data_IF_734684152658
#
_entry.id   IF_734684152658
#
_cell.length_a   1.000
_cell.length_b   1.000
_cell.length_c   1.000
_cell.angle_alpha   90.00
_cell.angle_beta   90.00
_cell.angle_gamma   90.00
#
_symmetry.space_group_name_H-M   'P 1'
#
loop_
_entity.id
_entity.type
_entity.pdbx_description
1 polymer ?
#
# COMPACT_ATOMS: atom_id res chain seq x y z
N UNK A 1 1.80 -3.58 7.15
CA UNK A 1 2.84 -2.98 7.14
C UNK A 1 3.65 -2.52 6.17
N UNK A 2 4.31 -3.56 5.09
CA UNK A 2 5.15 -3.14 4.40
C UNK A 2 4.34 -2.93 2.87
N UNK A 3 3.18 -3.61 2.43
CA UNK A 3 2.23 -2.97 1.45
C UNK A 3 1.77 -1.91 1.36
N UNK A 4 1.36 -1.02 2.37
CA UNK A 4 0.55 -0.26 3.34
C UNK A 4 1.41 0.95 3.16
N UNK A 5 2.64 1.14 3.40
CA UNK A 5 4.28 1.32 3.52
C UNK A 5 4.21 2.08 1.97
N UNK A 6 3.89 0.92 1.05
CA UNK A 6 4.68 1.45 -0.54
C UNK A 6 3.19 2.27 -0.99
N UNK A 7 1.89 1.87 -0.31
CA UNK A 7 0.52 2.52 -1.10
C UNK A 7 1.08 3.85 -0.15
N UNK A 8 1.55 4.23 1.02
CA UNK A 8 1.72 5.67 1.65
C UNK A 8 2.74 6.26 0.45
N UNK A 9 3.53 5.45 0.05
CA UNK A 9 4.70 6.67 -0.48
C UNK A 9 4.24 6.67 -2.10
N UNK A 10 3.40 5.99 -2.48
CA UNK A 10 2.92 5.92 -3.89
C UNK A 10 2.12 7.28 -4.37
N UNK A 11 1.21 7.49 -2.72
CA UNK A 11 0.17 8.69 -2.44
C UNK A 11 1.23 9.85 -2.47
N UNK A 12 1.84 10.04 -1.78
CA UNK A 12 2.37 11.35 -1.24
C UNK A 12 3.73 11.71 -3.17
N UNK A 13 3.90 10.27 -3.57
CA UNK A 13 4.90 10.78 -4.88
C UNK A 13 4.13 11.36 -5.68
N UNK A 14 2.62 10.41 -6.00
CA UNK A 14 1.82 11.26 -7.13
C UNK A 14 1.23 12.68 -6.78
N UNK A 15 0.99 12.86 -5.20
CA UNK A 15 0.93 14.34 -4.98
C UNK A 15 1.80 15.47 -5.03
N UNK A 16 3.22 14.89 -5.02
CA UNK A 16 4.63 15.74 -5.24
C UNK A 16 4.46 16.05 -7.15
N UNK A 17 4.32 14.96 -7.30
CA UNK A 17 4.30 15.02 -9.21
C UNK A 17 2.78 16.01 -9.91
N UNK A 18 1.73 16.43 -9.01
CA UNK A 18 0.41 17.11 -9.08
C UNK A 18 -0.81 16.82 -9.26
N UNK A 19 -0.51 15.42 -8.87
CA UNK A 19 -2.12 14.77 -9.14
C UNK A 19 -2.77 15.05 -8.09
N UNK A 20 -3.98 15.23 -8.29
CA UNK A 20 -5.00 15.78 -7.17
C UNK A 20 -6.36 14.68 -6.67
N UNK A 21 -6.15 13.85 -7.77
CA UNK A 21 -7.58 12.81 -7.88
C UNK A 21 -6.60 11.48 -7.68
N UNK A 22 -6.56 10.85 -6.54
CA UNK A 22 -5.38 9.44 -6.70
C UNK A 22 -6.56 8.13 -5.85
N UNK A 23 -7.03 7.53 -6.85
CA UNK A 23 -7.45 6.17 -6.57
C UNK A 23 -6.15 4.96 -6.35
N UNK A 24 -6.37 4.38 -5.26
CA UNK A 24 -5.59 2.91 -5.26
C UNK A 24 -6.89 2.19 -5.57
N UNK A 25 -6.68 1.02 -6.33
CA UNK A 25 -7.31 -0.09 -6.59
C UNK A 25 -6.96 -1.45 -5.31
N UNK A 26 -6.90 -1.18 -4.29
CA UNK A 26 -6.65 -2.39 -3.75
C UNK A 26 -8.35 -2.09 -2.09
N UNK A 27 -8.37 -3.49 -1.52
CA UNK A 27 -9.22 -2.90 -0.27
C UNK A 27 -8.46 -2.27 0.45
N UNK A 28 -9.21 -1.29 0.48
CA UNK A 28 -9.20 -0.13 1.46
C UNK A 28 -9.41 -0.65 3.07
N UNK A 29 -9.82 -1.65 2.92
CA UNK A 29 -10.20 -2.04 4.13
C UNK A 29 -9.39 -2.76 4.83
N UNK A 30 -8.79 -3.51 4.11
CA UNK A 30 -7.13 -4.41 4.57
C UNK A 30 -5.82 -3.91 4.37
N UNK A 31 -5.54 -2.49 3.82
CA UNK A 31 -4.46 -1.56 4.17
C UNK A 31 -5.26 -1.22 5.38
N UNK A 32 -6.16 -0.33 5.48
CA UNK A 32 -6.20 0.33 7.11
C UNK A 32 -6.03 -0.56 8.01
N UNK A 33 -6.48 -1.89 8.09
CA UNK A 33 -6.14 -3.08 9.01
C UNK A 33 -4.62 -3.19 9.15
N UNK A 34 -4.05 -3.41 7.74
CA UNK A 34 -2.70 -3.90 7.80
C UNK A 34 -1.70 -2.48 8.81
N UNK A 35 -2.38 -1.11 8.77
CA UNK A 35 -1.41 0.04 9.11
C UNK A 35 -2.15 0.19 10.70
N UNK A 36 -2.71 -0.33 10.96
CA UNK A 36 -3.68 -0.66 12.94
C UNK A 36 -3.03 -1.63 13.37
N UNK A 37 -2.66 -2.30 12.45
CA UNK A 37 -2.26 -3.68 12.83
C UNK A 37 -0.69 -3.46 13.98
N UNK A 38 -0.36 -3.83 14.93
CA UNK A 38 1.02 -4.47 15.26
C UNK A 38 1.63 -5.54 14.99
N UNK A 39 0.66 -6.51 13.81
CA UNK A 39 1.69 -7.67 13.36
C UNK A 39 2.62 -7.68 12.12
N UNK A 40 3.67 -8.44 12.41
CA UNK A 40 4.10 -8.20 11.12
C UNK A 40 3.82 -8.38 9.43
N UNK A 41 3.14 -7.83 9.08
CA UNK A 41 3.11 -8.02 7.59
C UNK A 41 4.24 -9.53 7.45
N UNK A 42 3.42 -10.44 6.88
CA UNK A 42 4.68 -11.44 6.35
C UNK A 42 3.58 -12.31 5.03
N UNK A 43 3.71 -10.89 4.24
CA UNK A 43 3.90 -10.97 3.17
C UNK A 43 4.64 -11.42 2.35
N UNK A 44 5.63 -12.69 2.40
CA UNK A 44 6.56 -12.70 1.17
C UNK A 44 5.88 -12.76 0.00
N UNK A 45 6.70 -12.05 -0.59
CA UNK A 45 6.40 -12.08 -2.20
C UNK A 45 6.94 -12.95 -2.78
N UNK A 46 6.15 -14.19 -2.65
CA UNK A 46 6.57 -15.38 -3.79
C UNK A 46 6.22 -14.96 -4.87
N UNK A 47 7.97 -14.69 -6.03
CA UNK A 47 7.82 -14.85 -6.92
C UNK A 47 6.86 -15.25 -8.42
N UNK A 48 5.64 -14.96 -7.72
CA UNK A 48 4.73 -15.85 -8.76
C UNK A 48 4.64 -15.44 -10.30
N UNK A 49 6.16 -15.77 -10.70
CA UNK A 49 6.01 -15.67 -12.61
C UNK A 49 5.73 -16.66 -13.05
N UNK A 50 4.75 -16.93 -13.70
CA UNK A 50 4.51 -18.18 -14.66
C UNK A 50 4.20 -17.57 -16.02
#
# INVERSE_FOLDING_TARGET
MAEARVCLQAIIMAEDIGFQDICIEEDALTIIRKLNSTDEDRLCISNLIK
#
